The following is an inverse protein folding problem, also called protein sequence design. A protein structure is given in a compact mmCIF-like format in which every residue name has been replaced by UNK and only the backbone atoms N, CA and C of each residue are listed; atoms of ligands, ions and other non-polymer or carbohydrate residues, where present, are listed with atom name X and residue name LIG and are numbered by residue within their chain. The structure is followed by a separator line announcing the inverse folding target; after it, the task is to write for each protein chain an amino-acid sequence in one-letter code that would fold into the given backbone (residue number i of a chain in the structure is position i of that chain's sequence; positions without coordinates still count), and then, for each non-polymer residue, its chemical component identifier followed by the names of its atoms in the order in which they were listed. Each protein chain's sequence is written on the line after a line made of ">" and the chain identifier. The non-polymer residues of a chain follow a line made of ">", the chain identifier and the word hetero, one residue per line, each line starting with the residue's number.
data_IF_850234787204
#
_entry.id   IF_850234787204
#
_cell.length_a   1.000
_cell.length_b   1.000
_cell.length_c   1.000
_cell.angle_alpha   90.00
_cell.angle_beta   90.00
_cell.angle_gamma   90.00
#
_symmetry.space_group_name_H-M   'P 1'
#
loop_
_entity.id
_entity.type
_entity.pdbx_description
1 polymer ?
#
# COMPACT_ATOMS: atom_id res chain seq x y z
N UNK A 1 14.10 -12.12 -13.89
CA UNK A 1 15.02 -11.89 -12.51
C UNK A 1 14.57 -13.04 -12.49
N UNK A 2 15.65 -14.19 -12.82
CA UNK A 2 15.56 -15.82 -12.10
C UNK A 2 15.76 -16.02 -10.39
N UNK A 3 15.81 -14.72 -9.55
CA UNK A 3 16.45 -15.11 -8.13
C UNK A 3 15.88 -14.80 -7.20
N UNK A 4 15.93 -14.12 -6.24
CA UNK A 4 15.38 -13.44 -5.07
C UNK A 4 14.13 -13.36 -5.05
N UNK A 5 13.36 -13.13 -5.83
CA UNK A 5 12.23 -13.34 -6.58
C UNK A 5 11.32 -14.42 -6.36
N UNK A 6 12.19 -15.89 -6.45
CA UNK A 6 11.38 -17.27 -6.78
C UNK A 6 11.65 -17.44 -5.07
N UNK A 7 9.88 -17.86 -4.91
CA UNK A 7 9.89 -18.11 -3.53
C UNK A 7 10.81 -19.58 -3.21
N UNK A 8 10.37 -20.64 -4.32
CA UNK A 8 11.32 -21.56 -4.13
C UNK A 8 12.69 -21.79 -4.37
N UNK A 9 13.59 -21.26 -4.69
CA UNK A 9 15.06 -21.09 -5.02
C UNK A 9 14.97 -20.23 -3.37
N UNK A 10 14.52 -19.82 -2.85
CA UNK A 10 14.93 -18.91 -1.55
C UNK A 10 14.68 -20.30 -0.15
N UNK A 11 13.95 -21.02 -0.64
CA UNK A 11 13.29 -22.42 0.29
C UNK A 11 14.74 -23.36 -0.19
N UNK A 12 14.49 -23.71 -1.25
CA UNK A 12 16.05 -24.51 -1.66
C UNK A 12 17.41 -24.03 -1.37
N UNK A 13 17.45 -22.66 -0.72
CA UNK A 13 19.14 -21.96 -0.88
C UNK A 13 18.76 -22.58 1.16
N UNK A 14 17.80 -22.29 1.59
CA UNK A 14 17.77 -22.30 3.20
C UNK A 14 18.29 -24.16 3.51
N UNK A 15 17.58 -24.90 2.66
CA UNK A 15 17.77 -26.20 2.99
C UNK A 15 19.32 -26.51 2.53
N UNK A 16 19.89 -25.91 1.72
CA UNK A 16 21.32 -26.31 1.50
C UNK A 16 22.30 -25.73 2.55
N UNK A 17 21.67 -24.62 3.10
CA UNK A 17 22.59 -23.70 4.10
C UNK A 17 22.27 -24.00 5.55
N UNK A 18 21.63 -24.94 5.44
CA UNK A 18 20.83 -25.74 6.90
C UNK A 18 20.32 -23.95 7.88
N UNK A 19 19.56 -22.92 7.26
CA UNK A 19 19.26 -21.91 7.31
C UNK A 19 17.54 -22.00 8.35
N UNK A 20 17.30 -21.78 9.31
CA UNK A 20 16.14 -21.97 10.16
C UNK A 20 15.39 -20.77 10.07
N UNK A 21 15.49 -19.55 9.16
CA UNK A 21 14.76 -18.77 9.38
C UNK A 21 15.55 -17.52 8.04
N UNK A 22 14.10 -16.63 7.60
CA UNK A 22 15.15 -15.92 6.91
C UNK A 22 14.36 -15.09 6.61
N UNK A 23 15.04 -13.28 7.05
CA UNK A 23 14.77 -12.27 7.17
C UNK A 23 14.47 -11.74 5.35
N UNK A 24 13.08 -10.90 5.32
CA UNK A 24 12.78 -11.14 3.94
C UNK A 24 13.58 -9.44 3.33
N UNK A 25 13.91 -8.89 3.92
CA UNK A 25 14.10 -7.31 3.73
C UNK A 25 13.14 -6.63 3.71
N UNK A 26 13.23 -5.30 2.93
CA UNK A 26 12.07 -4.40 2.64
C UNK A 26 11.58 -4.64 1.09
N UNK A 27 10.47 -4.42 0.66
CA UNK A 27 9.77 -4.49 -0.01
C UNK A 27 9.93 -5.85 -0.86
N UNK A 28 9.45 -6.30 -2.43
CA UNK A 28 8.89 -7.50 -3.03
C UNK A 28 8.28 -8.57 -2.31
N UNK A 29 9.07 -9.63 -1.86
CA UNK A 29 8.34 -10.79 -1.14
C UNK A 29 8.38 -10.62 0.25
N UNK A 30 8.97 -9.42 1.01
CA UNK A 30 8.69 -8.95 1.97
C UNK A 30 6.69 -8.43 2.41
N UNK A 31 6.47 -8.30 1.26
CA UNK A 31 5.11 -7.70 0.92
C UNK A 31 4.00 -8.71 0.74
N UNK A 32 4.46 -9.89 0.36
CA UNK A 32 3.77 -11.08 -0.09
C UNK A 32 3.40 -12.15 0.71
N UNK A 33 2.15 -12.12 1.38
CA UNK A 33 1.76 -13.45 1.90
C UNK A 33 2.08 -14.76 1.11
N UNK A 34 2.46 -15.05 0.45
CA UNK A 34 2.23 -16.39 -0.11
C UNK A 34 3.82 -16.82 0.88
N UNK A 35 5.12 -15.85 0.65
CA UNK A 35 5.84 -15.98 1.03
C UNK A 35 6.28 -16.64 2.42
N UNK A 36 5.98 -16.24 3.79
CA UNK A 36 5.84 -16.88 5.06
C UNK A 36 5.10 -17.83 4.73
N UNK A 37 3.89 -18.05 4.21
CA UNK A 37 3.03 -19.25 3.83
C UNK A 37 3.84 -20.33 3.51
N UNK A 38 4.54 -20.27 2.11
CA UNK A 38 5.71 -21.15 1.54
C UNK A 38 6.38 -21.63 2.54
N UNK A 39 7.38 -20.96 3.61
CA UNK A 39 8.35 -20.91 4.26
C UNK A 39 8.13 -21.77 5.65
N UNK A 40 6.80 -21.49 6.08
CA UNK A 40 6.08 -21.91 6.98
C UNK A 40 6.09 -23.51 6.86
N UNK A 41 5.35 -23.98 5.60
CA UNK A 41 5.64 -24.97 5.14
C UNK A 41 6.71 -25.97 4.68
N UNK A 42 7.68 -24.88 4.77
CA UNK A 42 8.89 -25.94 4.66
C UNK A 42 9.59 -25.98 6.06
N UNK A 43 9.04 -25.94 6.72
CA UNK A 43 9.86 -25.41 8.35
C UNK A 43 10.68 -24.85 8.29
N UNK A 44 10.57 -23.45 8.07
CA UNK A 44 11.42 -22.14 7.87
C UNK A 44 10.87 -20.98 8.41
N UNK A 45 11.91 -20.49 9.42
CA UNK A 45 10.66 -19.33 10.01
C UNK A 45 10.77 -18.15 9.10
N UNK A 46 9.83 -17.19 9.05
CA UNK A 46 9.95 -16.40 8.50
C UNK A 46 9.46 -15.21 9.66
N UNK A 47 11.38 -14.09 9.58
CA UNK A 47 11.30 -13.03 10.43
C UNK A 47 10.26 -11.58 9.87
N UNK A 48 9.56 -11.66 10.41
CA UNK A 48 8.60 -10.11 10.02
C UNK A 48 7.11 -10.70 10.12
N UNK A 49 6.12 -9.62 10.02
CA UNK A 49 4.41 -10.04 10.57
C UNK A 49 4.27 -11.31 9.79
N UNK A 50 2.94 -11.73 10.74
CA UNK A 50 2.13 -12.82 10.24
C UNK A 50 1.82 -12.75 8.67
N UNK A 51 1.12 -13.63 7.59
CA UNK A 51 0.77 -13.44 6.58
C UNK A 51 -0.62 -12.56 6.49
N UNK A 52 -2.07 -12.90 7.82
CA UNK A 52 -2.78 -12.05 7.54
C UNK A 52 -2.31 -10.81 7.60
N UNK A 53 -1.39 -9.69 8.62
CA UNK A 53 -1.22 -8.95 8.70
C UNK A 53 -0.45 -8.03 7.51
N UNK A 54 0.42 -9.03 6.55
CA UNK A 54 0.91 -8.42 5.24
C UNK A 54 -0.30 -8.07 4.27
N UNK A 55 -0.91 -9.24 4.23
CA UNK A 55 -2.85 -9.20 3.61
C UNK A 55 -3.14 -7.90 3.79
N UNK A 56 -3.27 -7.72 5.37
CA UNK A 56 -3.93 -6.86 5.36
C UNK A 56 -3.91 -5.37 5.32
N UNK A 57 -2.44 -5.02 5.71
CA UNK A 57 -1.92 -4.09 5.44
C UNK A 57 -1.18 -3.61 3.92
N UNK A 58 -1.36 -4.92 2.62
CA UNK A 58 -1.07 -4.91 1.77
C UNK A 58 -2.61 -4.21 1.10
N UNK A 59 -3.28 -3.86 0.96
CA UNK A 59 -5.04 -3.65 1.00
C UNK A 59 -4.92 -2.21 1.57
N UNK A 60 -5.24 -1.39 0.59
CA UNK A 60 -5.25 0.06 0.95
C UNK A 60 -6.10 0.41 1.77
N UNK A 61 -7.55 0.13 1.48
CA UNK A 61 -9.01 0.12 2.14
C UNK A 61 -8.59 -0.60 3.48
N UNK A 62 -8.23 -2.00 3.67
CA UNK A 62 -8.51 -2.38 4.88
C UNK A 62 -7.19 -2.16 5.89
N UNK A 63 -5.85 -1.53 5.35
CA UNK A 63 -4.96 -0.81 5.82
C UNK A 63 -5.60 0.48 6.90
N UNK A 64 -6.86 1.14 6.06
CA UNK A 64 -7.20 2.38 6.57
C UNK A 64 -8.43 1.99 7.98
N UNK A 65 -8.78 1.00 7.29
CA UNK A 65 -10.40 0.38 8.54
C UNK A 65 -9.31 -0.04 9.79
N UNK A 66 -8.14 -1.27 9.45
CA UNK A 66 -7.35 -1.44 10.78
C UNK A 66 -6.88 -0.03 11.87
N UNK A 67 -6.41 1.02 10.94
CA UNK A 67 -6.17 2.37 11.26
C UNK A 67 -6.92 3.30 12.07
N UNK A 68 -8.19 3.12 11.87
CA UNK A 68 -9.11 3.51 12.16
C UNK A 68 -9.74 3.05 13.35
N UNK A 69 -9.83 1.86 13.39
CA UNK A 69 -10.28 0.99 14.48
C UNK A 69 -8.98 0.90 15.45
N UNK A 70 -7.65 1.28 15.11
CA UNK A 70 -6.84 1.20 16.31
C UNK A 70 -6.62 2.88 17.09
N UNK A 71 -7.41 3.93 16.31
CA UNK A 71 -7.41 5.38 16.72
C UNK A 71 -5.97 5.60 16.03
N UNK A 72 -5.48 5.39 14.98
CA UNK A 72 -4.36 5.98 14.22
C UNK A 72 -4.60 6.69 13.16
N UNK A 73 -4.39 7.98 12.88
CA UNK A 73 -4.37 9.18 12.46
C UNK A 73 -3.66 9.08 11.12
N UNK A 74 -4.88 8.75 10.04
CA UNK A 74 -3.99 8.81 8.29
C UNK A 74 -4.83 10.02 7.98
N UNK A 75 -4.13 10.19 6.22
CA UNK A 75 -4.62 10.75 6.07
C UNK A 75 -6.26 10.77 5.51
N UNK A 76 -6.51 11.66 5.43
CA UNK A 76 -8.12 12.14 5.22
C UNK A 76 -8.56 12.01 3.58
N UNK A 77 -9.19 11.10 3.30
CA UNK A 77 -9.29 10.70 1.94
C UNK A 77 -10.76 10.19 2.04
N UNK A 78 -11.29 9.76 0.48
CA UNK A 78 -12.62 9.41 0.64
C UNK A 78 -12.31 7.58 0.04
N UNK A 79 -12.69 6.71 0.56
CA UNK A 79 -12.73 5.40 0.22
C UNK A 79 -13.99 5.00 -0.74
N UNK A 80 -14.86 5.71 -0.95
CA UNK A 80 -15.89 5.26 -2.00
C UNK A 80 -15.14 5.29 -3.37
N UNK A 81 -16.03 4.71 -4.62
CA UNK A 81 -15.84 4.79 -5.53
C UNK A 81 -16.17 6.29 -6.29
N UNK A 82 -15.58 7.01 -7.27
CA UNK A 82 -15.76 8.27 -7.41
C UNK A 82 -16.22 8.66 -8.97
N UNK A 83 -17.71 8.79 -9.21
CA UNK A 83 -18.49 8.30 -10.27
C UNK A 83 -17.62 9.55 -11.20
N UNK A 84 -17.45 10.62 -11.31
CA UNK A 84 -17.70 11.59 -12.38
C UNK A 84 -16.65 13.05 -11.56
N UNK A 85 -16.40 14.31 -12.68
CA UNK A 85 -15.56 15.12 -11.90
C UNK A 85 -16.15 16.00 -11.08
N UNK A 86 -17.85 16.15 -10.86
CA UNK A 86 -18.56 16.79 -10.04
C UNK A 86 -18.95 16.01 -8.56
N UNK A 87 -18.69 14.46 -8.38
CA UNK A 87 -18.20 13.85 -7.54
C UNK A 87 -16.80 14.22 -7.17
N UNK A 88 -16.28 14.08 -7.73
CA UNK A 88 -14.28 14.72 -7.84
C UNK A 88 -14.38 15.86 -6.51
N UNK A 89 -15.07 16.53 -7.12
CA UNK A 89 -14.76 18.23 -7.03
C UNK A 89 -15.50 17.95 -5.70
N UNK A 90 -16.84 17.68 -5.48
CA UNK A 90 -17.37 17.84 -4.16
C UNK A 90 -16.57 16.89 -2.80
N UNK A 91 -15.81 15.64 -2.95
CA UNK A 91 -14.89 15.35 -2.45
C UNK A 91 -14.15 16.12 -1.62
N UNK A 92 -13.01 16.53 -2.98
CA UNK A 92 -11.98 17.39 -3.01
C UNK A 92 -12.40 18.75 -1.80
N UNK A 93 -13.46 19.05 -1.94
CA UNK A 93 -14.34 20.59 -1.28
C UNK A 93 -14.32 19.86 0.60
N UNK A 94 -14.82 19.16 0.65
CA UNK A 94 -15.26 18.04 2.04
C UNK A 94 -13.56 18.06 2.75
N UNK A 95 -13.01 17.30 2.00
CA UNK A 95 -11.18 17.45 2.41
C UNK A 95 -10.35 18.46 2.42
N UNK A 96 -10.75 19.31 1.60
CA UNK A 96 -9.97 20.91 1.48
C UNK A 96 -8.85 20.69 0.69
N UNK A 97 -8.61 21.63 -0.08
CA UNK A 97 -7.49 22.17 -1.10
C UNK A 97 -6.32 21.76 -0.26
N UNK A 98 -5.03 21.59 -0.61
CA UNK A 98 -4.52 20.58 -2.17
C UNK A 98 -4.89 19.39 -1.39
N UNK A 99 -5.56 18.57 -3.13
CA UNK A 99 -5.88 17.26 -2.80
C UNK A 99 -4.71 16.54 -4.24
N UNK A 100 -4.76 14.74 -3.59
CA UNK A 100 -4.41 14.23 -4.91
C UNK A 100 -4.96 13.34 -5.24
N UNK A 101 -5.58 12.97 -6.14
CA UNK A 101 -6.38 12.34 -7.39
C UNK A 101 -5.57 10.86 -7.74
N UNK A 102 -5.26 9.86 -7.66
CA UNK A 102 -4.79 8.80 -7.25
C UNK A 102 -5.83 7.38 -8.04
N UNK A 103 -5.03 7.42 -9.30
CA UNK A 103 -5.66 5.41 -9.61
C UNK A 103 -5.43 4.23 -8.50
N UNK A 104 -6.70 3.69 -8.52
CA UNK A 104 -6.71 2.25 -7.42
C UNK A 104 -5.68 1.71 -7.73
N UNK A 105 -5.81 1.52 -9.01
CA UNK A 105 -4.49 0.29 -9.40
C UNK A 105 -3.45 0.91 -10.30
N UNK A 106 -2.12 0.73 -9.56
CA UNK A 106 -0.95 0.98 -10.10
C UNK A 106 -0.02 2.03 -8.98
N UNK A 107 0.90 1.76 -9.47
CA UNK A 107 2.21 2.51 -8.91
C UNK A 107 3.47 3.37 -9.72
N UNK A 108 4.41 3.63 -9.44
CA UNK A 108 5.17 4.90 -9.71
C UNK A 108 4.76 5.66 -10.64
N UNK A 109 3.80 6.39 -9.86
CA UNK A 109 3.31 7.69 -10.62
C UNK A 109 2.71 7.92 -11.43
N UNK A 110 1.93 6.94 -12.17
CA UNK A 110 0.89 7.13 -13.31
C UNK A 110 -0.42 7.21 -12.55
N UNK A 111 -0.79 8.06 -13.22
CA UNK A 111 -2.70 8.21 -12.74
C UNK A 111 -2.36 8.91 -11.34
N UNK A 112 -1.87 9.46 -11.16
CA UNK A 112 -1.70 10.77 -10.18
C UNK A 112 -1.36 11.91 -10.36
N UNK A 113 -2.20 13.21 -9.86
CA UNK A 113 -2.41 14.62 -10.02
C UNK A 113 -2.92 15.02 -8.71
N UNK A 114 -2.02 16.35 -8.27
CA UNK A 114 -2.30 17.25 -7.29
C UNK A 114 -3.12 17.94 -7.88
N UNK A 115 -4.09 18.72 -7.56
CA UNK A 115 -4.52 19.79 -7.50
C UNK A 115 -4.76 20.89 -6.02
N UNK A 116 -4.77 21.88 -6.79
CA UNK A 116 -5.10 23.08 -5.54
C UNK A 116 -6.00 23.98 -5.10
N UNK A 117 -6.85 23.78 -6.76
CA UNK A 117 -8.27 24.13 -6.73
C UNK A 117 -9.61 23.33 -7.46
N UNK A 118 -10.33 23.94 -7.25
CA UNK A 118 -10.92 23.17 -7.90
C UNK A 118 -11.35 22.89 -9.28
N UNK A 119 -11.04 23.97 -10.19
CA UNK A 119 -10.79 23.97 -11.86
C UNK A 119 -9.51 22.75 -11.63
N UNK A 120 -8.39 22.75 -10.83
CA UNK A 120 -7.51 22.14 -11.34
C UNK A 120 -8.43 20.15 -11.65
N UNK A 121 -8.88 19.96 -10.10
CA UNK A 121 -9.89 18.85 -9.88
C UNK A 121 -10.72 18.83 -11.16
N UNK A 122 -11.65 19.32 -11.58
CA UNK A 122 -12.78 19.44 -12.95
C UNK A 122 -11.50 19.12 -14.48
N UNK A 123 -10.83 19.51 -14.10
CA UNK A 123 -9.82 19.70 -15.42
C UNK A 123 -8.69 17.92 -15.52
N UNK A 124 -8.04 17.58 -14.17
CA UNK A 124 -7.23 16.50 -13.81
C UNK A 124 -7.88 15.30 -13.81
N UNK A 125 -9.29 15.53 -13.20
CA UNK A 125 -9.31 14.20 -12.73
C UNK A 125 -9.90 13.22 -14.37
N UNK A 126 -10.60 13.57 -14.95
CA UNK A 126 -11.02 12.81 -16.29
C UNK A 126 -9.26 12.74 -17.03
N UNK A 127 -8.27 13.50 -16.78
CA UNK A 127 -7.14 12.98 -17.58
C UNK A 127 -6.76 11.82 -16.83
N UNK A 128 -6.20 11.86 -15.19
CA UNK A 128 -6.24 10.78 -14.37
C UNK A 128 -6.44 9.39 -14.55
N UNK A 129 -8.00 9.43 -14.53
CA UNK A 129 -8.64 8.65 -15.17
C UNK A 129 -8.17 7.88 -16.38
N UNK A 130 -8.24 8.45 -17.59
CA UNK A 130 -7.81 7.70 -19.04
C UNK A 130 -6.76 7.39 -18.67
N UNK A 131 -5.31 8.07 -18.36
CA UNK A 131 -4.47 7.37 -17.85
C UNK A 131 -4.46 6.09 -17.20
N UNK A 132 -5.50 6.20 -16.03
CA UNK A 132 -5.08 4.44 -15.39
C UNK A 132 -5.51 3.79 -15.87
N UNK A 133 -6.81 4.32 -16.70
CA UNK A 133 -7.42 3.16 -18.13
C UNK A 133 -6.59 2.85 -18.90
N UNK A 134 -5.79 3.52 -19.21
CA UNK A 134 -4.99 2.93 -20.46
C UNK A 134 -4.14 2.53 -19.91
N UNK A 135 -3.46 2.85 -18.74
CA UNK A 135 -1.46 1.90 -17.91
C UNK A 135 -2.27 0.78 -17.23
N UNK A 136 -3.12 0.44 -16.68
CA UNK A 136 -3.68 -0.17 -15.92
C UNK A 136 -5.08 -1.06 -15.82
N UNK A 137 -5.82 -0.91 -16.83
CA UNK A 137 -6.82 -1.76 -17.67
C UNK A 137 -7.95 -1.38 -16.12
N UNK A 138 -7.58 -0.31 -15.40
CA UNK A 138 -8.50 -0.07 -14.41
C UNK A 138 -8.80 1.62 -14.03
N UNK A 139 -9.88 2.25 -14.18
CA UNK A 139 -10.05 3.72 -14.34
C UNK A 139 -10.88 3.70 -12.94
N UNK A 140 -10.83 3.59 -11.72
CA UNK A 140 -10.93 3.54 -10.74
C UNK A 140 -10.15 4.53 -9.53
N UNK A 141 -10.88 5.83 -9.65
CA UNK A 141 -9.90 7.13 -8.53
C UNK A 141 -10.13 6.99 -7.35
N UNK A 142 -9.30 7.45 -6.40
CA UNK A 142 -9.40 7.87 -5.18
C UNK A 142 -9.04 9.43 -5.28
N UNK A 143 -9.44 10.30 -4.23
CA UNK A 143 -9.32 11.30 -3.62
C UNK A 143 -8.37 11.12 -2.23
N UNK A 144 -7.51 12.21 -1.81
CA UNK A 144 -6.88 11.83 -0.54
C UNK A 144 -6.07 13.60 -0.37
N UNK A 145 -6.22 14.29 0.72
CA UNK A 145 -5.32 15.38 1.08
C UNK A 145 -4.35 14.93 0.57
N UNK A 146 -3.63 16.00 0.04
CA UNK A 146 -2.12 16.41 -0.31
C UNK A 146 -1.71 17.00 0.81
N UNK A 147 -0.55 16.45 1.57
CA UNK A 147 -0.07 17.35 2.57
C UNK A 147 1.83 17.79 2.09
N UNK A 148 1.73 19.16 1.87
CA UNK A 148 2.62 19.88 1.14
C UNK A 148 3.84 20.09 2.43
N UNK A 149 4.96 19.69 2.20
CA UNK A 149 6.24 19.84 2.48
C UNK A 149 5.97 18.64 3.78
N UNK A 150 5.75 17.42 3.43
CA UNK A 150 5.67 16.35 4.15
C UNK A 150 7.21 16.04 4.73
N UNK A 151 7.43 15.59 6.19
CA UNK A 151 8.46 14.51 6.57
C UNK A 151 8.18 13.47 6.62
N UNK A 152 9.26 12.66 6.15
CA UNK A 152 9.07 11.44 6.46
C UNK A 152 9.57 10.71 7.90
N UNK A 153 8.93 10.52 8.40
CA UNK A 153 8.98 10.06 10.10
C UNK A 153 8.63 8.37 10.14
N UNK A 154 9.67 7.73 10.37
CA UNK A 154 9.72 6.03 10.80
C UNK A 154 9.51 6.18 12.08
N UNK A 155 8.68 5.23 13.07
CA UNK A 155 9.06 4.45 14.26
C UNK A 155 9.05 2.73 13.81
N UNK A 156 10.00 2.13 14.00
CA UNK A 156 11.01 1.20 13.92
C UNK A 156 9.88 0.10 15.02
N UNK A 157 9.27 -1.01 15.00
CA UNK A 157 8.45 -1.97 15.80
C UNK A 157 9.32 -3.06 15.98
N UNK A 158 9.35 -4.15 16.72
CA UNK A 158 9.93 -5.32 16.46
C UNK A 158 8.88 -6.09 17.84
N UNK A 159 8.21 -7.23 17.46
CA UNK A 159 6.77 -7.75 17.76
C UNK A 159 7.53 -9.63 18.51
N UNK A 160 7.07 -9.47 19.27
CA UNK A 160 7.53 -11.27 19.32
C UNK A 160 6.54 -12.51 19.95
N UNK A 161 6.21 -13.26 19.31
CA UNK A 161 4.60 -14.20 19.34
C UNK A 161 4.45 -14.50 21.09
N UNK A 162 4.73 -13.97 21.61
CA UNK A 162 4.25 -13.47 23.28
C UNK A 162 3.77 -12.59 23.74
N UNK A 163 3.35 -11.87 22.43
CA UNK A 163 2.53 -10.24 22.71
C UNK A 163 3.57 -9.18 23.29
N UNK A 164 5.17 -9.08 23.46
CA UNK A 164 6.02 -7.77 23.58
C UNK A 164 6.12 -7.08 22.77
N UNK A 165 5.99 -6.49 22.46
CA UNK A 165 6.38 -4.93 21.32
C UNK A 165 7.32 -3.56 21.73
N UNK A 166 8.28 -3.62 20.84
CA UNK A 166 9.58 -2.34 21.49
C UNK A 166 9.44 -1.68 20.22
N UNK A 167 9.91 -0.50 20.75
CA UNK A 167 9.93 0.36 19.52
C UNK A 167 11.27 1.51 19.93
#
# INVERSE_FOLDING_TARGET
>A
AQSYLIIDKIIDACKQTGAEAVHPGYGFLSEREAFPLALAKAGIVFIGPNPRAIAAMGDKIESKKAAAAAKVSTVPGYMGEISDEKHAVKIAEEIGYPVMMKASAGGGGKGMRIAFTRKEVEEGFPLARSEAKSSFGDDRMFIEKFIVDPRHIEIQLIGDKHGNVVY
#
